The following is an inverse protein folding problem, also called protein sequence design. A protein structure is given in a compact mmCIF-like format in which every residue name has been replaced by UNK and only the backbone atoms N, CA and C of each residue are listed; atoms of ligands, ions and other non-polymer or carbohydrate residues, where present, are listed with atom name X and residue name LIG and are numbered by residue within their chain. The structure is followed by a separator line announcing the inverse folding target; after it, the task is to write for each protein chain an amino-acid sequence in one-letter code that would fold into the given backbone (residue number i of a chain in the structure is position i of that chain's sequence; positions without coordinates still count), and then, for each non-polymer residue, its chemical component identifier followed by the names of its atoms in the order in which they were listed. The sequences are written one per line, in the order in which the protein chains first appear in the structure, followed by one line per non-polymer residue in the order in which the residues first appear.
data_IF_473907216658
#
_entry.id   IF_473907216658
#
_cell.length_a   1.000
_cell.length_b   1.000
_cell.length_c   1.000
_cell.angle_alpha   90.00
_cell.angle_beta   90.00
_cell.angle_gamma   90.00
#
_symmetry.space_group_name_H-M   'P 1'
#
loop_
_entity.id
_entity.type
_entity.pdbx_description
1 polymer ?
#
# COMPACT_ATOMS: atom_id res chain seq x y z
N UNK A 1 20.96 -51.33 10.95
CA UNK A 1 21.56 -50.15 10.78
C UNK A 1 19.96 -49.51 10.23
N UNK A 2 19.56 -48.81 10.84
CA UNK A 2 18.39 -47.95 10.77
C UNK A 2 18.47 -46.70 10.06
N UNK A 3 18.06 -46.55 8.60
CA UNK A 3 17.54 -45.51 7.88
C UNK A 3 17.64 -44.25 8.73
N UNK A 4 18.37 -43.37 9.02
CA UNK A 4 18.28 -42.08 9.56
C UNK A 4 18.41 -40.68 8.79
N UNK A 5 17.91 -41.19 7.35
CA UNK A 5 18.36 -40.38 5.90
C UNK A 5 16.97 -39.48 5.00
N UNK A 6 15.53 -40.41 5.37
CA UNK A 6 14.45 -40.01 5.01
C UNK A 6 13.82 -39.03 5.34
N UNK A 7 14.03 -38.64 6.46
CA UNK A 7 13.13 -37.19 7.33
C UNK A 7 13.82 -35.76 6.49
N UNK A 8 14.78 -35.84 5.99
CA UNK A 8 15.35 -34.35 5.56
C UNK A 8 14.96 -34.26 4.08
N UNK A 9 13.78 -35.30 3.47
CA UNK A 9 13.99 -34.92 1.60
C UNK A 9 12.25 -34.20 1.65
N UNK A 10 11.85 -34.15 2.82
CA UNK A 10 10.48 -33.41 3.31
C UNK A 10 9.97 -32.17 3.25
N UNK A 11 11.23 -31.27 3.43
CA UNK A 11 11.34 -30.04 3.76
C UNK A 11 11.91 -29.07 3.11
N UNK A 12 12.25 -29.17 1.58
CA UNK A 12 12.49 -28.86 0.02
C UNK A 12 11.30 -27.82 -0.60
N UNK A 13 10.32 -28.47 -0.25
CA UNK A 13 9.15 -28.36 -1.41
C UNK A 13 7.89 -27.10 -0.98
N UNK A 14 8.40 -26.42 0.38
CA UNK A 14 7.42 -24.96 0.45
C UNK A 14 8.02 -23.85 0.16
N UNK A 15 8.80 -23.79 -0.58
CA UNK A 15 9.75 -22.39 -0.87
C UNK A 15 9.02 -22.11 -2.60
N UNK A 16 8.40 -22.16 -3.06
CA UNK A 16 7.34 -21.32 -4.42
C UNK A 16 6.97 -20.53 -3.54
N UNK A 17 7.53 -19.11 -3.70
CA UNK A 17 6.40 -17.29 -3.09
C UNK A 17 5.44 -17.73 -4.46
N UNK A 18 4.25 -17.96 -3.85
CA UNK A 18 3.42 -17.68 -4.83
C UNK A 18 3.49 -16.48 -4.97
N UNK A 19 4.17 -16.03 -6.17
CA UNK A 19 3.97 -14.49 -6.66
C UNK A 19 2.47 -13.98 -6.64
N UNK A 20 2.43 -13.21 -5.84
CA UNK A 20 0.86 -12.58 -6.31
C UNK A 20 0.67 -11.82 -7.16
N UNK A 21 -0.12 -11.63 -8.52
CA UNK A 21 -0.12 -11.04 -9.41
C UNK A 21 -1.13 -9.67 -8.84
N UNK A 22 -0.42 -8.84 -9.19
CA UNK A 22 -0.79 -7.38 -9.30
C UNK A 22 -1.22 -6.87 -9.76
N UNK A 23 -2.67 -6.51 -9.83
CA UNK A 23 -2.97 -5.49 -10.81
C UNK A 23 -3.39 -3.83 -10.39
N UNK A 24 -3.02 -3.36 -11.46
CA UNK A 24 -3.14 -1.40 -10.97
C UNK A 24 -4.16 -1.18 -11.13
N UNK A 25 -4.95 -0.92 -9.39
CA UNK A 25 -5.84 -0.45 -9.52
C UNK A 25 -6.16 1.00 -10.30
N UNK A 26 -6.83 0.96 -10.95
CA UNK A 26 -7.67 1.87 -12.15
C UNK A 26 -9.03 2.47 -11.94
N UNK A 27 -9.56 3.47 -12.71
CA UNK A 27 -10.66 4.17 -12.76
C UNK A 27 -11.35 2.91 -13.07
N UNK A 28 -11.14 2.64 -14.22
CA UNK A 28 -12.00 1.34 -14.92
C UNK A 28 -12.36 0.11 -13.82
N UNK A 29 -11.50 -0.40 -13.16
CA UNK A 29 -11.42 -1.70 -12.30
C UNK A 29 -12.26 -0.70 -11.13
N UNK A 30 -12.60 0.21 -10.92
CA UNK A 30 -13.04 0.77 -9.93
C UNK A 30 -14.74 1.03 -10.01
N UNK A 31 -15.41 1.24 -11.14
CA UNK A 31 -16.26 1.68 -11.85
C UNK A 31 -16.79 -0.27 -11.63
N UNK A 32 -15.75 -0.94 -12.40
CA UNK A 32 -16.01 -2.73 -12.21
C UNK A 32 -16.93 -3.42 -11.12
N UNK A 33 -16.41 -2.56 -9.63
CA UNK A 33 -16.37 -3.23 -8.55
C UNK A 33 -17.74 -1.94 -8.03
N UNK A 34 -17.94 -0.73 -8.82
CA UNK A 34 -19.45 -0.56 -7.98
C UNK A 34 -20.25 -1.02 -9.08
N UNK A 35 -20.35 -1.31 -10.26
CA UNK A 35 -21.37 -2.38 -11.34
C UNK A 35 -21.84 -3.25 -10.44
N UNK A 36 -20.63 -4.18 -9.79
CA UNK A 36 -21.14 -5.16 -9.26
C UNK A 36 -21.70 -5.03 -7.79
N UNK A 37 -21.72 -3.64 -7.38
CA UNK A 37 -22.10 -3.82 -5.54
C UNK A 37 -21.24 -3.83 -4.92
N UNK A 38 -19.79 -4.03 -5.01
CA UNK A 38 -18.38 -4.45 -4.45
C UNK A 38 -18.19 -3.55 -3.40
N UNK A 39 -18.21 -3.34 -2.49
CA UNK A 39 -17.75 -2.33 -1.50
C UNK A 39 -16.33 -2.38 -1.18
N UNK A 40 -15.75 -1.10 -1.93
CA UNK A 40 -14.09 -1.30 -2.04
C UNK A 40 -13.26 -1.19 -0.67
N UNK A 41 -14.38 -0.63 0.38
CA UNK A 41 -13.23 -1.03 1.69
C UNK A 41 -13.26 -2.46 2.00
N UNK A 42 -13.85 -2.91 1.58
CA UNK A 42 -13.23 -4.37 2.07
C UNK A 42 -12.72 -5.55 1.19
N UNK A 43 -11.58 -4.61 0.08
CA UNK A 43 -10.65 -5.06 -0.82
C UNK A 43 -9.74 -4.53 0.21
N UNK A 44 -8.52 -5.64 0.00
CA UNK A 44 -6.97 -5.30 0.40
C UNK A 44 -6.61 -4.89 -0.70
N UNK A 45 -5.79 -3.35 -0.36
CA UNK A 45 -4.96 -2.88 -1.38
C UNK A 45 -3.56 -2.46 -0.61
N UNK A 46 -2.70 -2.44 -1.50
CA UNK A 46 -0.98 -2.39 -1.64
C UNK A 46 -0.87 -1.06 -2.51
N UNK A 47 0.57 -0.68 -2.06
CA UNK A 47 1.44 0.68 -2.85
C UNK A 47 2.15 -0.57 -3.70
N UNK A 48 2.54 0.34 -4.95
CA UNK A 48 2.92 -0.14 -5.70
C UNK A 48 4.57 -0.51 -5.49
N UNK A 49 5.30 0.98 -5.05
CA UNK A 49 6.32 1.20 -4.58
C UNK A 49 6.59 2.34 -3.44
N UNK A 50 7.92 1.75 -2.94
CA UNK A 50 8.50 2.55 -1.61
C UNK A 50 7.74 3.90 -1.32
N UNK A 51 7.13 4.80 -0.51
CA UNK A 51 7.16 5.98 0.04
C UNK A 51 8.01 6.32 1.39
N UNK A 52 8.54 7.59 1.41
CA UNK A 52 9.65 7.65 2.46
C UNK A 52 8.92 9.01 2.36
N UNK A 53 8.80 9.23 4.22
CA UNK A 53 8.17 10.28 4.76
C UNK A 53 9.24 10.86 5.59
N UNK A 54 9.69 12.22 5.49
CA UNK A 54 10.42 12.66 6.61
C UNK A 54 10.03 14.20 6.86
N UNK A 55 10.55 14.32 8.35
CA UNK A 55 10.14 15.34 9.53
C UNK A 55 11.02 15.89 10.19
N UNK A 56 11.81 17.20 10.21
CA UNK A 56 12.19 17.40 11.66
C UNK A 56 12.29 17.64 12.77
N UNK A 57 12.57 17.04 13.82
CA UNK A 57 12.00 16.64 14.84
C UNK A 57 13.23 17.24 15.66
N UNK A 58 12.95 17.90 17.16
CA UNK A 58 13.57 18.69 18.12
C UNK A 58 14.12 16.89 18.88
N UNK A 59 14.73 17.63 19.90
CA UNK A 59 15.75 16.59 20.49
C UNK A 59 14.84 15.57 21.94
N UNK A 60 13.95 16.69 22.31
CA UNK A 60 13.18 15.68 23.22
C UNK A 60 11.79 15.10 23.01
N UNK A 61 11.45 15.05 21.17
CA UNK A 61 10.62 14.26 21.02
C UNK A 61 11.06 12.98 20.62
N UNK A 62 12.76 12.59 20.58
CA UNK A 62 13.47 11.70 20.19
C UNK A 62 12.64 10.23 20.59
N UNK A 63 12.12 10.28 22.07
CA UNK A 63 11.59 8.81 22.71
C UNK A 63 10.20 8.86 22.57
N UNK A 64 9.55 9.86 21.98
CA UNK A 64 8.07 9.73 21.70
C UNK A 64 7.59 9.79 20.13
N UNK A 65 8.55 9.91 19.42
CA UNK A 65 7.92 9.59 18.24
C UNK A 65 8.29 8.02 17.33
N UNK A 66 7.28 7.65 16.83
CA UNK A 66 7.41 6.13 15.99
C UNK A 66 8.40 6.32 15.11
N UNK A 67 8.83 5.10 14.08
CA UNK A 67 9.51 5.05 13.04
C UNK A 67 11.21 5.22 13.49
N UNK A 68 11.79 5.34 12.53
CA UNK A 68 13.29 5.91 12.22
C UNK A 68 13.94 6.87 13.07
N UNK A 69 14.59 7.22 13.96
CA UNK A 69 15.06 8.81 13.77
C UNK A 69 16.63 8.46 13.67
N UNK A 70 16.59 9.98 12.88
CA UNK A 70 18.46 9.84 12.01
C UNK A 70 18.69 11.25 12.29
N UNK A 71 19.79 11.21 13.26
CA UNK A 71 20.77 12.33 13.30
C UNK A 71 21.70 12.67 11.92
N UNK A 72 21.64 13.58 11.55
CA UNK A 72 22.39 14.55 10.03
C UNK A 72 22.44 15.63 10.19
N UNK A 73 23.62 16.49 10.06
CA UNK A 73 23.52 17.91 10.05
C UNK A 73 23.52 18.69 11.29
N UNK A 74 23.68 18.25 12.27
CA UNK A 74 23.37 19.05 13.62
C UNK A 74 21.58 18.96 13.67
N UNK A 75 20.68 17.78 12.53
CA UNK A 75 18.86 17.79 13.31
C UNK A 75 18.93 16.38 13.53
N UNK A 76 17.55 16.31 13.67
CA UNK A 76 17.49 14.38 14.09
C UNK A 76 16.06 14.83 12.91
N UNK A 77 15.78 13.75 12.37
CA UNK A 77 15.07 13.45 11.55
C UNK A 77 13.96 12.47 11.38
N UNK A 78 12.23 12.28 11.73
CA UNK A 78 11.83 10.94 12.02
C UNK A 78 11.65 10.85 10.46
N UNK A 79 11.70 9.40 10.55
CA UNK A 79 11.77 8.64 9.39
C UNK A 79 10.71 7.52 9.12
N UNK A 80 9.55 7.93 8.08
CA UNK A 80 8.15 6.98 7.72
C UNK A 80 8.79 6.06 6.19
N UNK A 81 9.06 4.69 6.68
CA UNK A 81 9.04 3.88 5.69
C UNK A 81 8.03 3.51 4.72
N UNK A 82 7.51 3.30 3.53
CA UNK A 82 6.31 2.29 3.73
C UNK A 82 6.80 1.94 2.73
N UNK A 83 7.03 0.06 2.57
CA UNK A 83 7.98 -0.71 1.49
C UNK A 83 6.61 -0.84 0.26
N UNK A 84 7.56 -1.21 -0.77
CA UNK A 84 6.93 -1.61 -1.55
C UNK A 84 5.95 -2.63 -1.31
N UNK A 85 4.59 -2.90 -2.01
CA UNK A 85 3.21 -4.20 -1.88
C UNK A 85 3.05 -4.04 -0.09
N UNK A 86 3.33 -3.18 0.43
CA UNK A 86 2.83 -2.88 2.22
C UNK A 86 1.11 -2.67 1.59
N UNK A 87 0.35 -3.96 2.72
CA UNK A 87 -1.01 -3.98 2.87
C UNK A 87 -1.70 -2.79 3.21
N UNK A 88 -2.69 -2.21 2.55
CA UNK A 88 -3.05 -1.00 3.31
C UNK A 88 -4.47 -0.98 2.86
N UNK A 89 -6.38 -0.66 3.75
CA UNK A 89 -6.93 -0.22 3.81
C UNK A 89 -7.83 0.48 3.38
N UNK A 90 -8.82 0.81 2.69
CA UNK A 90 -9.34 2.20 2.80
C UNK A 90 -10.04 3.01 3.53
N UNK A 91 -9.32 3.93 3.99
CA UNK A 91 -10.12 4.54 5.42
C UNK A 91 -11.48 5.62 4.80
N UNK A 92 -11.42 6.17 3.74
CA UNK A 92 -12.58 6.82 2.62
C UNK A 92 -12.20 7.25 1.21
N UNK A 93 -13.45 6.96 0.75
CA UNK A 93 -13.24 7.82 -0.82
C UNK A 93 -13.54 9.38 -0.91
N UNK A 94 -13.44 9.55 -1.69
CA UNK A 94 -13.69 11.22 -1.90
C UNK A 94 -13.74 11.70 -3.83
N UNK A 95 -14.98 11.28 -3.90
CA UNK A 95 -15.66 11.40 -5.13
C UNK A 95 -15.43 12.61 -6.26
N UNK A 96 -15.61 13.39 -5.32
CA UNK A 96 -15.38 15.04 -5.92
C UNK A 96 -14.04 15.52 -6.14
N UNK A 97 -12.95 14.64 -5.23
CA UNK A 97 -11.64 15.09 -5.98
C UNK A 97 -10.96 13.79 -6.40
N UNK A 98 -11.66 12.81 -6.83
CA UNK A 98 -10.97 11.52 -6.99
C UNK A 98 -9.64 11.17 -6.47
N UNK A 99 -10.44 11.11 -5.43
CA UNK A 99 -9.46 10.75 -4.28
C UNK A 99 -9.74 9.41 -3.02
N UNK A 100 -8.57 8.29 -3.31
CA UNK A 100 -8.77 7.31 -2.08
C UNK A 100 -8.00 7.47 -0.58
N UNK A 101 -8.24 7.79 0.34
CA UNK A 101 -7.84 7.56 1.58
C UNK A 101 -7.24 6.55 1.60
N UNK A 102 -6.48 5.96 2.03
CA UNK A 102 -5.64 4.66 2.82
C UNK A 102 -4.79 4.56 3.66
N UNK A 103 -5.34 4.04 4.96
CA UNK A 103 -4.21 3.31 6.32
C UNK A 103 -3.47 2.48 5.83
N UNK A 104 -1.98 2.55 6.27
CA UNK A 104 -0.68 1.10 6.12
C UNK A 104 -1.05 0.72 8.17
N UNK A 105 -1.35 1.43 9.01
CA UNK A 105 -1.40 1.17 9.99
C UNK A 105 -2.26 2.20 10.89
N UNK A 106 -2.66 1.34 12.42
CA UNK A 106 -3.96 1.34 12.86
C UNK A 106 -3.43 3.26 13.63
N UNK A 107 -4.26 4.04 14.24
CA UNK A 107 -4.15 5.23 14.88
C UNK A 107 -4.94 6.46 13.88
N UNK A 108 -5.30 7.45 14.68
CA UNK A 108 -6.34 8.53 13.91
C UNK A 108 -5.05 9.73 13.37
N UNK A 109 -5.77 10.32 11.86
CA UNK A 109 -5.25 10.88 11.11
C UNK A 109 -3.55 10.51 10.39
N UNK A 110 -3.40 8.77 10.44
CA UNK A 110 -2.59 8.55 9.89
C UNK A 110 -3.26 7.50 7.96
N UNK A 111 -3.52 8.56 7.42
CA UNK A 111 -3.96 8.45 6.30
C UNK A 111 -3.53 9.09 5.42
N UNK A 112 -3.34 8.61 3.95
CA UNK A 112 -2.24 8.61 2.94
C UNK A 112 -3.77 9.08 1.93
N UNK A 113 -3.52 10.02 0.92
CA UNK A 113 -4.41 10.09 -0.24
C UNK A 113 -3.62 9.43 -1.81
N UNK A 114 -4.35 8.78 -2.11
CA UNK A 114 -4.09 8.34 -3.57
C UNK A 114 -5.56 9.33 -4.49
N UNK A 115 -4.36 9.56 -5.03
CA UNK A 115 -5.07 10.84 -6.45
C UNK A 115 -5.50 10.18 -7.73
N UNK A 116 -6.75 9.78 -8.37
CA UNK A 116 -6.98 9.43 -9.68
C UNK A 116 -5.67 10.53 -10.65
N UNK A 117 -5.15 10.33 -11.41
CA UNK A 117 -4.22 10.75 -12.39
C UNK A 117 -3.94 9.35 -13.66
N UNK A 118 -3.55 10.20 -14.95
CA UNK A 118 -3.62 9.36 -16.24
C UNK A 118 -4.27 7.71 -15.89
N UNK A 119 -5.41 7.86 -15.21
CA UNK A 119 -6.54 6.91 -15.22
C UNK A 119 -6.04 6.15 -13.54
N UNK A 120 -4.96 6.53 -12.92
CA UNK A 120 -4.66 5.35 -11.82
C UNK A 120 -4.77 5.99 -11.02
N UNK A 121 -4.95 5.43 -9.75
CA UNK A 121 -4.99 5.88 -8.24
C UNK A 121 -3.15 6.42 -7.77
N UNK A 122 -2.85 7.48 -8.40
CA UNK A 122 -1.22 7.53 -7.54
C UNK A 122 -1.33 8.22 -6.15
N UNK A 123 -0.06 7.98 -5.61
CA UNK A 123 0.27 8.89 -4.37
C UNK A 123 0.15 10.02 -4.36
N UNK A 124 -0.77 11.08 -3.64
CA UNK A 124 -1.19 12.36 -3.39
C UNK A 124 -0.44 13.25 -2.40
N UNK A 125 0.16 14.08 -3.21
CA UNK A 125 1.24 15.10 -2.29
C UNK A 125 0.26 16.63 -2.79
N UNK A 126 0.98 17.60 -1.66
CA UNK A 126 0.97 19.05 -2.11
C UNK A 126 2.14 19.68 -2.34
N UNK A 127 2.68 20.13 -3.58
CA UNK A 127 3.92 21.07 -3.77
C UNK A 127 3.12 22.61 -3.93
N UNK A 128 4.06 23.66 -2.63
CA UNK A 128 3.97 24.66 -3.00
C UNK A 128 4.96 25.53 -3.41
N UNK A 129 4.01 26.86 -3.99
CA UNK A 129 5.28 27.51 -4.72
C UNK A 129 6.52 28.05 -4.02
N UNK A 130 7.42 27.38 -4.84
CA UNK A 130 8.72 28.48 -4.26
C UNK A 130 9.84 27.52 -3.34
N UNK A 131 8.96 26.41 -3.04
CA UNK A 131 9.77 24.98 -2.31
C UNK A 131 10.14 23.95 -3.74
N UNK A 132 10.67 24.21 -4.27
CA UNK A 132 11.92 23.42 -4.91
C UNK A 132 11.12 21.82 -5.17
N UNK A 133 10.01 21.92 -5.81
CA UNK A 133 9.02 20.61 -6.17
C UNK A 133 9.08 19.66 -4.80
N UNK A 134 9.27 20.06 -3.84
CA UNK A 134 9.16 19.50 -2.44
C UNK A 134 7.95 18.87 -2.22
N UNK A 135 7.04 18.11 -2.18
CA UNK A 135 5.91 17.29 -1.92
C UNK A 135 5.67 17.20 -0.54
N UNK A 136 4.54 17.83 -0.08
CA UNK A 136 4.75 17.77 1.95
C UNK A 136 3.42 17.16 1.62
N UNK A 137 3.04 16.44 2.48
CA UNK A 137 1.86 15.80 3.18
C UNK A 137 1.45 15.89 4.96
N UNK A 138 0.35 15.82 4.98
CA UNK A 138 -0.03 15.72 6.63
C UNK A 138 -0.20 14.30 6.80
N UNK A 139 0.45 13.87 8.23
CA UNK A 139 0.64 12.08 8.46
C UNK A 139 0.85 12.01 10.02
N UNK A 140 -0.41 11.46 10.59
CA UNK A 140 -0.24 11.31 11.71
C UNK A 140 0.37 12.79 12.79
N UNK A 141 -1.04 13.88 12.32
CA UNK A 141 -0.80 15.48 13.19
C UNK A 141 0.46 16.38 12.78
N UNK A 142 1.02 15.91 11.83
CA UNK A 142 2.23 16.36 11.39
C UNK A 142 2.81 16.58 10.04
N UNK A 143 3.45 17.49 9.51
CA UNK A 143 3.37 18.02 8.11
C UNK A 143 5.24 17.13 8.10
N UNK A 144 5.40 16.19 7.07
CA UNK A 144 6.35 15.64 6.79
C UNK A 144 6.20 15.99 4.98
N UNK A 145 7.55 16.08 4.64
CA UNK A 145 8.38 15.99 3.17
C UNK A 145 8.46 15.09 2.63
N UNK A 146 7.84 14.59 1.53
CA UNK A 146 7.87 13.07 0.50
C UNK A 146 9.36 13.37 -0.10
N UNK A 147 10.04 12.74 0.63
CA UNK A 147 11.86 12.25 -0.14
C UNK A 147 11.37 11.22 -1.48
N UNK A 148 10.61 9.96 -1.24
CA UNK A 148 10.03 8.92 -1.97
C UNK A 148 9.14 8.69 -2.13
N UNK A 149 8.51 8.17 -3.69
CA UNK A 149 7.20 8.03 -3.64
C UNK A 149 6.34 8.22 -4.01
N UNK A 150 6.99 9.59 -5.24
CA UNK A 150 6.03 10.11 -6.08
C UNK A 150 5.24 9.42 -7.36
N UNK A 151 5.70 8.60 -7.96
CA UNK A 151 5.02 7.73 -8.66
C UNK A 151 4.80 6.06 -8.48
N UNK A 152 4.56 6.06 -7.05
CA UNK A 152 3.75 5.08 -6.09
C UNK A 152 2.47 4.73 -6.32
N UNK A 153 1.55 4.15 -6.72
CA UNK A 153 -0.10 3.85 -6.94
C UNK A 153 -0.38 2.73 -6.14
N UNK A 154 -1.95 2.56 -6.17
CA UNK A 154 -2.70 1.60 -5.59
C UNK A 154 -2.85 0.42 -6.45
N UNK A 155 -2.65 -0.71 -5.81
CA UNK A 155 -2.72 -2.09 -6.95
C UNK A 155 -3.68 -3.14 -5.76
N UNK A 156 -4.08 -4.04 -6.19
CA UNK A 156 -5.18 -4.94 -5.55
C UNK A 156 -4.47 -6.27 -6.30
N UNK A 157 -4.56 -7.57 -5.59
CA UNK A 157 -4.23 -8.61 -6.24
C UNK A 157 -5.61 -9.20 -7.41
N UNK A 158 -4.91 -10.05 -8.37
CA UNK A 158 -6.02 -10.56 -9.11
C UNK A 158 -7.12 -10.96 -8.83
N UNK A 159 -6.67 -11.81 -8.23
CA UNK A 159 -7.64 -12.46 -7.46
C UNK A 159 -8.88 -11.98 -6.42
N UNK A 160 -8.74 -10.60 -6.24
CA UNK A 160 -9.38 -10.06 -5.40
C UNK A 160 -10.55 -9.08 -6.31
N UNK A 161 -10.34 -8.76 -7.43
CA UNK A 161 -10.78 -8.24 -8.75
C UNK A 161 -11.95 -9.68 -9.17
N UNK A 162 -11.36 -11.10 -8.92
CA UNK A 162 -12.25 -11.83 -9.50
C UNK A 162 -13.60 -12.32 -8.27
N UNK A 163 -13.76 -11.90 -7.45
CA UNK A 163 -14.88 -11.65 -6.56
C UNK A 163 -15.94 -11.30 -6.16
N UNK A 164 -16.88 -12.39 -6.85
CA UNK A 164 -18.32 -11.98 -6.12
C UNK A 164 -19.38 -11.09 -7.54
N UNK A 165 -19.67 -11.57 -8.11
CA UNK A 165 -20.76 -11.49 -8.47
C UNK A 165 -20.99 -13.34 -7.94
N UNK A 166 -22.21 -12.71 -7.23
CA UNK A 166 -23.26 -13.84 -6.01
C UNK A 166 -23.43 -15.19 -6.58
N UNK A 167 -23.57 -15.10 -8.24
CA UNK A 167 -23.42 -16.54 -9.02
C UNK A 167 -22.56 -16.92 -10.03
N UNK A 168 -21.44 -16.67 -9.50
CA UNK A 168 -20.57 -17.07 -10.52
C UNK A 168 -19.92 -18.57 -9.72
N UNK A 169 -19.77 -19.45 -10.24
CA UNK A 169 -19.31 -21.07 -9.72
C UNK A 169 -17.97 -20.90 -11.15
N UNK A 170 -17.12 -21.28 -9.78
CA UNK A 170 -15.70 -21.15 -10.59
C UNK A 170 -15.23 -23.24 -10.90
N UNK A 171 -15.06 -23.68 -12.06
CA UNK A 171 -15.77 -24.90 -12.37
C UNK A 171 -14.23 -25.32 -12.56
N UNK A 172 -13.71 -26.56 -11.82
CA UNK A 172 -12.35 -26.88 -12.07
C UNK A 172 -11.65 -27.59 -12.81
N UNK A 173 -12.46 -27.63 -13.76
CA UNK A 173 -12.40 -28.54 -15.21
C UNK A 173 -12.42 -30.19 -14.66
N UNK A 174 -12.45 -31.00 -15.69
CA UNK A 174 -12.18 -32.49 -15.91
C UNK A 174 -11.04 -32.98 -16.27
N UNK A 175 -10.18 -33.65 -15.59
CA UNK A 175 -9.17 -34.25 -16.28
C UNK A 175 -9.35 -35.26 -16.83
N UNK A 176 -8.34 -35.23 -18.30
CA UNK A 176 -8.90 -36.73 -19.06
C UNK A 176 -7.71 -37.53 -18.14
N UNK A 177 -8.42 -38.95 -18.55
CA UNK A 177 -7.84 -39.98 -17.73
C UNK A 177 -6.94 -40.90 -18.67
#
# INVERSE_FOLDING_TARGET
MKNKNIIYFLFILLLFPLFSCFLTFNYSIKQQFKEADIDISKVQFYNRYKIQLKRVIKKDEISTVSGTVNFRNGKYYQVIVILNETPCVVDKVDDEKNTIYVRFEEGENKILPFKLEENIYKFGYNIFPGDDYIGKIFYDNNEYLVEVGKDSYLVIKAEDKVVERKDTIILKGKKVK
#
